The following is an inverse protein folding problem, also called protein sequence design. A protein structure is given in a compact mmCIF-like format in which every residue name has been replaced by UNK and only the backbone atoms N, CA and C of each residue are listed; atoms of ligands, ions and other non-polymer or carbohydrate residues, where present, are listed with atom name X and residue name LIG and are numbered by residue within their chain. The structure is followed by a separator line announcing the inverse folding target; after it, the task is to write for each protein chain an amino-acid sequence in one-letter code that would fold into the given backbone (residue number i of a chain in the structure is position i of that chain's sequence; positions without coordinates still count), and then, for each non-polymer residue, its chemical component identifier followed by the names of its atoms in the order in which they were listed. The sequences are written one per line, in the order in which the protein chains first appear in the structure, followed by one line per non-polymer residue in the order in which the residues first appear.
data_IF_936364674596
#
_entry.id   IF_936364674596
#
_cell.length_a   1.000
_cell.length_b   1.000
_cell.length_c   1.000
_cell.angle_alpha   90.00
_cell.angle_beta   90.00
_cell.angle_gamma   90.00
#
_symmetry.space_group_name_H-M   'P 1'
#
loop_
_entity.id
_entity.type
_entity.pdbx_description
1 polymer ?
#
# COMPACT_ATOMS: atom_id res chain seq x y z
N UNK A 1 -6.74 42.29 -14.46
CA UNK A 1 -5.97 42.25 -12.71
C UNK A 1 -5.73 40.55 -12.30
N UNK A 2 -4.02 40.83 -12.93
CA UNK A 2 -3.46 39.36 -13.22
C UNK A 2 -3.52 38.43 -11.35
N UNK A 3 -3.76 37.13 -12.57
CA UNK A 3 -4.05 36.16 -11.37
C UNK A 3 -2.43 35.30 -12.38
N UNK A 4 -1.24 35.41 -12.32
CA UNK A 4 -0.19 34.70 -12.81
C UNK A 4 -0.19 33.37 -11.45
N UNK A 5 -0.02 32.25 -12.18
CA UNK A 5 0.17 30.86 -11.69
C UNK A 5 1.40 30.89 -11.43
N UNK A 6 2.53 31.57 -10.58
CA UNK A 6 3.54 30.80 -10.31
C UNK A 6 3.15 29.56 -9.95
N UNK A 7 3.29 28.94 -11.01
CA UNK A 7 3.59 26.85 -11.64
C UNK A 7 5.09 27.32 -10.41
N UNK A 8 5.59 26.80 -8.81
CA UNK A 8 6.94 26.92 -8.14
C UNK A 8 7.27 25.56 -9.15
N UNK A 9 8.10 25.49 -10.00
CA UNK A 9 8.00 23.65 -10.03
C UNK A 9 8.58 23.06 -8.85
N UNK A 10 7.96 21.55 -9.09
CA UNK A 10 8.25 20.40 -8.07
C UNK A 10 9.80 20.20 -8.52
N UNK A 11 10.33 20.14 -7.23
CA UNK A 11 11.63 20.12 -6.73
C UNK A 11 11.54 18.31 -7.15
N UNK A 12 12.70 17.66 -7.73
CA UNK A 12 12.30 16.15 -7.80
C UNK A 12 12.89 16.24 -6.32
N UNK A 13 12.18 15.40 -5.76
CA UNK A 13 12.47 14.79 -4.27
C UNK A 13 12.83 14.06 -4.48
N UNK A 14 13.57 13.06 -3.84
CA UNK A 14 14.24 11.80 -3.73
C UNK A 14 13.29 11.26 -2.19
N UNK A 15 13.32 10.03 -2.39
CA UNK A 15 12.69 9.29 -0.91
C UNK A 15 13.18 9.42 0.21
N UNK A 16 13.24 9.80 1.19
CA UNK A 16 13.68 10.02 2.29
C UNK A 16 14.41 8.94 3.08
N UNK A 17 13.85 7.66 2.46
CA UNK A 17 14.02 6.14 2.86
C UNK A 17 15.00 5.70 2.21
N UNK A 18 16.41 6.15 1.18
CA UNK A 18 16.69 5.64 0.28
C UNK A 18 18.40 4.85 1.43
N UNK A 19 18.31 3.75 1.22
CA UNK A 19 19.37 3.12 1.94
C UNK A 19 20.98 3.29 1.60
N UNK A 20 21.85 3.93 2.05
CA UNK A 20 23.08 4.56 2.06
C UNK A 20 24.08 2.71 2.72
N UNK A 21 24.59 2.60 1.96
CA UNK A 21 25.88 1.31 2.33
C UNK A 21 26.72 1.73 3.07
N UNK A 22 27.47 1.22 3.87
CA UNK A 22 29.20 1.51 4.11
C UNK A 22 29.61 0.89 3.57
N UNK A 23 29.59 -0.26 2.50
CA UNK A 23 30.64 -0.71 1.81
C UNK A 23 29.45 -1.01 0.27
N UNK A 24 30.44 -1.04 -0.85
CA UNK A 24 29.97 -1.49 -1.79
C UNK A 24 30.67 -2.70 -2.40
N UNK A 25 30.29 -3.63 -3.32
CA UNK A 25 30.99 -5.10 -4.00
C UNK A 25 30.47 -4.75 -5.24
N UNK A 26 31.58 -4.38 -6.04
CA UNK A 26 31.77 -4.23 -7.99
C UNK A 26 31.85 -5.41 -8.63
N UNK A 27 31.05 -5.55 -9.07
CA UNK A 27 31.48 -7.28 -10.24
C UNK A 27 31.18 -6.86 -11.58
N UNK A 28 32.12 -7.61 -12.40
CA UNK A 28 32.76 -6.67 -14.22
C UNK A 28 32.17 -7.75 -15.27
N UNK A 29 31.93 -7.22 -16.35
CA UNK A 29 31.65 -7.63 -17.48
C UNK A 29 32.39 -7.39 -18.12
N UNK A 30 32.71 -7.68 -18.83
CA UNK A 30 33.38 -7.42 -20.43
C UNK A 30 32.60 -7.04 -21.60
N UNK A 31 32.76 -5.53 -21.74
CA UNK A 31 31.81 -4.73 -22.45
C UNK A 31 33.29 -3.25 -23.27
N UNK A 32 33.12 -4.11 -24.57
CA UNK A 32 34.16 -3.14 -25.23
C UNK A 32 34.11 -1.93 -25.93
N UNK A 33 32.46 -1.22 -25.22
CA UNK A 33 32.21 0.29 -25.66
C UNK A 33 32.00 0.53 -24.42
N UNK A 34 32.94 0.47 -23.60
CA UNK A 34 33.33 1.41 -22.26
C UNK A 34 34.77 1.78 -22.22
N UNK A 35 35.58 2.80 -21.49
CA UNK A 35 36.54 3.14 -21.48
C UNK A 35 37.73 2.13 -21.04
N UNK A 36 36.89 1.05 -19.94
CA UNK A 36 37.61 0.03 -18.91
C UNK A 36 37.80 -1.00 -19.69
N UNK A 37 37.27 -1.19 -20.86
CA UNK A 37 36.77 -2.21 -21.62
C UNK A 37 35.88 -2.99 -20.71
N UNK A 38 35.40 -2.67 -19.80
CA UNK A 38 34.13 -3.81 -18.39
C UNK A 38 33.30 -2.55 -18.04
N UNK A 39 31.79 -3.32 -17.98
CA UNK A 39 31.09 -2.94 -17.43
C UNK A 39 30.88 -3.35 -15.79
N UNK A 40 30.70 -2.49 -14.98
CA UNK A 40 30.25 -2.58 -13.52
C UNK A 40 28.74 -3.15 -13.26
N UNK A 41 28.58 -4.03 -12.29
CA UNK A 41 27.22 -4.26 -11.50
C UNK A 41 27.64 -4.03 -9.72
N UNK A 42 27.86 -2.77 -9.75
CA UNK A 42 27.43 -2.33 -8.04
C UNK A 42 26.42 -3.05 -7.32
N UNK A 43 26.88 -3.51 -6.35
CA UNK A 43 26.19 -3.98 -5.18
C UNK A 43 26.26 -3.39 -3.77
N UNK A 44 25.77 -3.88 -2.67
CA UNK A 44 26.10 -3.52 -1.54
C UNK A 44 25.89 -4.79 -0.35
N UNK A 45 26.46 -4.28 0.34
CA UNK A 45 26.87 -5.19 1.97
C UNK A 45 25.88 -4.31 3.01
N UNK A 46 24.32 -5.07 3.30
CA UNK A 46 23.22 -4.65 4.48
C UNK A 46 23.82 -4.83 5.78
N UNK A 47 22.84 -3.71 6.61
CA UNK A 47 23.56 -3.40 8.18
C UNK A 47 23.96 -5.44 8.65
N UNK A 48 23.47 -6.05 8.02
CA UNK A 48 24.24 -7.62 8.69
C UNK A 48 25.44 -8.08 8.01
N UNK A 49 25.61 -7.32 7.20
CA UNK A 49 27.42 -7.46 6.54
C UNK A 49 27.04 -8.62 5.35
N UNK A 50 25.21 -9.27 4.78
CA UNK A 50 25.06 -9.62 3.79
C UNK A 50 24.96 -8.90 2.32
N UNK A 51 25.62 -9.78 1.04
CA UNK A 51 25.27 -9.26 -0.15
C UNK A 51 23.76 -8.98 -0.42
N UNK A 52 23.55 -8.02 -1.03
CA UNK A 52 22.38 -7.78 -1.24
C UNK A 52 21.96 -8.38 -2.98
N UNK A 53 21.16 -8.85 -3.35
CA UNK A 53 21.11 -9.41 -5.12
C UNK A 53 21.84 -10.38 -5.44
N UNK A 54 22.36 -10.70 -4.11
CA UNK A 54 24.26 -11.76 -4.14
C UNK A 54 24.13 -12.76 -5.87
N UNK A 55 23.16 -13.56 -5.84
CA UNK A 55 22.53 -14.41 -6.87
C UNK A 55 22.67 -13.43 -7.97
N UNK A 56 21.99 -13.11 -8.31
CA UNK A 56 21.75 -12.19 -9.44
C UNK A 56 22.95 -11.66 -9.91
N UNK A 57 23.38 -10.82 -9.14
CA UNK A 57 25.23 -10.42 -9.25
C UNK A 57 26.35 -11.30 -9.70
N UNK A 58 26.43 -12.70 -8.89
CA UNK A 58 27.24 -13.60 -9.03
C UNK A 58 27.30 -14.58 -10.55
N UNK A 59 25.38 -14.58 -11.07
CA UNK A 59 25.13 -15.00 -12.43
C UNK A 59 25.78 -14.03 -13.12
N UNK A 60 25.26 -12.65 -12.76
CA UNK A 60 25.80 -11.49 -13.82
C UNK A 60 27.24 -11.44 -14.39
N UNK A 61 27.93 -11.03 -13.01
CA UNK A 61 29.30 -11.17 -13.53
C UNK A 61 30.24 -11.82 -14.66
N UNK A 62 31.09 -11.91 -14.73
CA UNK A 62 32.62 -12.67 -15.84
C UNK A 62 33.63 -13.27 -14.24
N UNK A 63 33.07 -14.66 -13.98
CA UNK A 63 34.02 -15.38 -12.80
C UNK A 63 35.27 -15.30 -13.24
N UNK A 64 35.56 -14.56 -14.13
CA UNK A 64 37.43 -14.41 -14.62
C UNK A 64 37.74 -13.12 -13.84
N UNK A 65 36.85 -12.80 -13.56
CA UNK A 65 37.31 -10.55 -13.58
C UNK A 65 36.97 -11.29 -11.61
N UNK A 66 38.42 -11.03 -10.82
CA UNK A 66 37.65 -11.04 -9.50
C UNK A 66 37.07 -9.61 -9.26
N UNK A 67 36.43 -9.59 -8.14
CA UNK A 67 35.13 -8.84 -7.69
C UNK A 67 35.79 -7.87 -6.92
N UNK A 68 35.38 -6.44 -7.11
CA UNK A 68 36.09 -5.42 -5.91
C UNK A 68 35.55 -4.87 -4.91
N UNK A 69 35.97 -4.99 -3.83
CA UNK A 69 34.85 -4.59 -2.21
C UNK A 69 35.55 -2.98 -2.32
N UNK A 70 34.78 -1.67 -2.24
CA UNK A 70 35.25 0.03 -1.80
C UNK A 70 34.73 -0.32 -0.81
N UNK A 71 34.67 0.76 0.07
CA UNK A 71 34.04 1.90 0.90
C UNK A 71 33.01 2.46 0.15
N UNK A 72 32.20 3.08 0.46
CA UNK A 72 30.79 3.80 0.23
C UNK A 72 31.44 5.11 1.19
N UNK A 73 32.34 5.65 0.53
CA UNK A 73 32.38 7.16 1.53
C UNK A 73 32.19 8.31 0.35
N UNK A 74 32.34 9.43 0.43
CA UNK A 74 31.43 10.57 -0.68
C UNK A 74 32.87 10.70 -1.40
N UNK A 75 32.79 10.89 -2.23
CA UNK A 75 34.02 10.66 -3.18
C UNK A 75 33.13 11.33 -4.79
N UNK A 76 34.21 12.68 -5.19
CA UNK A 76 34.67 13.42 -6.19
C UNK A 76 35.15 12.89 -7.40
N UNK A 77 34.78 12.92 -8.10
CA UNK A 77 35.59 13.41 -9.96
C UNK A 77 34.93 12.07 -11.11
N UNK A 78 33.06 11.87 -10.47
CA UNK A 78 32.84 10.89 -11.56
C UNK A 78 32.18 11.60 -12.54
N UNK A 79 32.29 11.08 -14.32
CA UNK A 79 32.43 12.03 -15.21
C UNK A 79 31.09 11.07 -15.85
N UNK A 80 30.46 11.72 -16.71
CA UNK A 80 29.44 11.60 -17.16
C UNK A 80 30.03 10.70 -18.46
N UNK A 81 29.63 9.59 -19.17
CA UNK A 81 30.15 9.02 -20.23
C UNK A 81 29.17 9.04 -21.85
N UNK A 82 28.68 8.19 -21.76
CA UNK A 82 27.38 8.58 -22.67
C UNK A 82 25.97 7.94 -22.17
N UNK A 83 25.13 7.99 -23.20
CA UNK A 83 23.25 7.49 -23.50
C UNK A 83 23.84 5.74 -23.62
N UNK A 84 22.78 5.14 -22.62
CA UNK A 84 22.67 3.85 -22.98
C UNK A 84 21.48 2.55 -22.84
N UNK A 85 21.34 1.89 -23.57
CA UNK A 85 19.99 1.66 -23.44
C UNK A 85 18.92 2.43 -24.69
N UNK A 86 17.58 2.53 -25.19
CA UNK A 86 16.96 3.06 -26.14
C UNK A 86 17.40 2.03 -27.44
N UNK A 87 16.85 1.27 -27.56
CA UNK A 87 16.80 0.48 -29.19
C UNK A 87 15.17 0.07 -29.18
N UNK A 88 14.72 0.28 -30.14
CA UNK A 88 13.37 -0.33 -30.83
C UNK A 88 13.86 -1.78 -31.16
N UNK A 89 13.11 -2.52 -31.24
CA UNK A 89 12.94 -4.24 -31.57
C UNK A 89 11.65 -4.12 -31.56
N UNK A 90 10.92 -3.42 -31.39
CA UNK A 90 9.06 -4.33 -31.46
C UNK A 90 8.33 -3.34 -30.13
N UNK A 91 7.10 -3.05 -29.90
CA UNK A 91 6.39 -2.70 -28.76
C UNK A 91 7.02 -2.71 -27.69
N UNK A 92 8.04 -3.40 -27.22
CA UNK A 92 8.61 -3.30 -25.90
C UNK A 92 9.93 -2.45 -25.81
N UNK A 93 9.83 -0.73 -25.38
CA UNK A 93 10.71 0.20 -25.56
C UNK A 93 11.48 -0.38 -24.24
N UNK A 94 12.41 -0.72 -24.27
CA UNK A 94 13.93 -0.72 -23.80
C UNK A 94 14.17 0.67 -23.19
N UNK A 95 14.23 0.26 -21.66
CA UNK A 95 14.65 1.91 -20.78
C UNK A 95 16.03 2.34 -21.07
N UNK A 96 16.20 3.96 -21.03
CA UNK A 96 16.96 4.56 -21.34
C UNK A 96 18.18 4.88 -19.91
N UNK A 97 19.50 4.76 -19.87
CA UNK A 97 20.46 4.67 -18.90
C UNK A 97 21.53 5.94 -19.60
N UNK A 98 22.46 6.17 -18.08
CA UNK A 98 23.16 6.99 -18.76
C UNK A 98 24.64 6.43 -17.46
N UNK A 99 25.61 6.18 -18.51
CA UNK A 99 26.30 5.54 -18.10
C UNK A 99 27.33 6.54 -17.60
N UNK A 100 28.20 6.27 -16.00
CA UNK A 100 28.69 7.08 -15.48
C UNK A 100 30.49 6.36 -15.10
N UNK A 101 31.32 7.06 -15.10
CA UNK A 101 32.61 6.39 -14.65
C UNK A 101 32.94 7.01 -13.26
N UNK A 102 33.58 6.05 -12.82
CA UNK A 102 33.53 6.40 -11.29
C UNK A 102 35.23 6.22 -11.45
N UNK A 103 35.62 7.12 -10.41
CA UNK A 103 37.44 7.38 -10.19
C UNK A 103 38.39 6.55 -9.65
N UNK A 104 37.18 5.31 -9.18
CA UNK A 104 38.17 4.20 -8.40
C UNK A 104 38.34 3.23 -9.64
N UNK A 105 38.00 3.61 -11.06
CA UNK A 105 38.24 2.97 -12.27
C UNK A 105 37.62 1.94 -12.75
N UNK A 106 35.62 2.20 -12.59
CA UNK A 106 34.77 1.39 -13.37
C UNK A 106 33.78 2.54 -13.80
N UNK A 107 33.30 1.59 -14.98
CA UNK A 107 31.73 2.35 -15.19
C UNK A 107 30.68 1.71 -15.02
N UNK A 108 29.54 2.28 -14.89
CA UNK A 108 28.05 1.76 -14.45
C UNK A 108 27.20 2.39 -14.64
N UNK A 109 25.91 2.21 -14.28
CA UNK A 109 24.45 2.87 -15.42
C UNK A 109 23.86 3.47 -14.72
N UNK A 110 23.37 4.52 -14.27
CA UNK A 110 22.07 5.33 -13.86
C UNK A 110 21.03 5.54 -14.56
N UNK A 111 19.43 5.56 -13.92
CA UNK A 111 18.55 6.27 -14.73
C UNK A 111 18.68 7.22 -15.18
N UNK A 112 17.71 7.77 -16.20
CA UNK A 112 17.50 9.15 -16.44
C UNK A 112 17.10 10.00 -15.26
N UNK A 113 16.29 9.54 -14.59
CA UNK A 113 15.46 10.00 -12.98
C UNK A 113 16.35 10.42 -11.88
N UNK A 114 17.52 9.44 -11.74
CA UNK A 114 18.71 9.85 -11.23
C UNK A 114 19.33 11.00 -11.81
N UNK A 115 19.59 11.07 -13.05
CA UNK A 115 20.69 12.16 -13.82
C UNK A 115 20.18 13.03 -13.56
N UNK A 116 18.46 13.43 -13.63
CA UNK A 116 17.83 14.97 -13.85
C UNK A 116 17.91 15.56 -12.17
N UNK A 117 18.01 14.28 -11.32
CA UNK A 117 18.41 14.94 -10.03
C UNK A 117 19.37 14.81 -9.86
N UNK A 118 20.55 14.34 -9.99
CA UNK A 118 22.32 14.72 -10.38
C UNK A 118 22.11 16.56 -10.69
N UNK A 119 21.60 16.45 -11.78
CA UNK A 119 21.85 18.27 -12.30
C UNK A 119 20.97 18.93 -11.58
N UNK A 120 20.19 18.69 -11.24
CA UNK A 120 19.36 19.76 -10.31
C UNK A 120 20.20 20.18 -8.83
N UNK A 121 21.06 19.03 -8.13
CA UNK A 121 21.96 19.54 -7.53
C UNK A 121 22.66 19.59 -7.22
N UNK A 122 24.21 19.15 -8.35
CA UNK A 122 24.92 19.74 -9.10
C UNK A 122 25.44 20.13 -10.07
N UNK A 123 26.44 20.82 -10.80
CA UNK A 123 26.95 20.93 -11.65
C UNK A 123 27.82 19.60 -12.35
N UNK A 124 27.42 19.63 -13.82
CA UNK A 124 27.77 19.07 -14.91
C UNK A 124 29.36 20.07 -15.96
N UNK A 125 30.53 20.08 -15.24
CA UNK A 125 31.18 20.49 -15.73
C UNK A 125 32.03 20.19 -17.59
N UNK A 126 31.96 20.61 -18.94
CA UNK A 126 32.89 19.96 -19.98
C UNK A 126 34.02 19.60 -19.67
N UNK A 127 34.85 18.25 -20.00
CA UNK A 127 36.15 17.78 -19.36
C UNK A 127 36.77 17.48 -17.72
N UNK A 128 35.62 18.06 -16.59
CA UNK A 128 36.28 17.35 -15.78
C UNK A 128 34.82 16.36 -15.08
N UNK A 129 33.75 16.27 -15.54
CA UNK A 129 32.79 15.08 -15.04
C UNK A 129 31.66 16.39 -14.01
N UNK A 130 31.01 15.38 -13.01
CA UNK A 130 30.12 15.83 -12.04
C UNK A 130 31.18 16.59 -10.95
N UNK A 131 30.28 17.72 -10.66
CA UNK A 131 31.29 18.59 -9.36
C UNK A 131 30.61 18.16 -8.57
N UNK A 132 31.51 18.51 -6.89
CA UNK A 132 30.89 17.81 -6.02
C UNK A 132 31.22 16.16 -5.73
N UNK A 133 30.78 15.82 -4.58
CA UNK A 133 31.03 14.66 -4.22
C UNK A 133 29.66 13.18 -3.94
N UNK A 134 30.22 12.76 -4.41
CA UNK A 134 28.36 11.55 -4.71
C UNK A 134 29.08 10.46 -3.22
N UNK A 135 28.09 9.90 -3.12
CA UNK A 135 27.46 8.36 -2.46
C UNK A 135 26.68 7.41 -3.47
N UNK A 136 26.94 6.33 -2.97
CA UNK A 136 26.04 4.90 -3.58
C UNK A 136 24.82 5.15 -2.55
N UNK A 137 23.74 4.72 -3.22
CA UNK A 137 22.32 4.90 -2.65
C UNK A 137 21.30 3.71 -2.96
N UNK A 138 20.22 3.14 -2.93
CA UNK A 138 19.30 2.04 -3.14
C UNK A 138 18.17 2.88 -2.93
N UNK A 139 17.25 2.83 -3.71
CA UNK A 139 16.11 3.25 -3.86
C UNK A 139 15.48 1.65 -3.71
N UNK A 140 14.56 1.17 -2.74
CA UNK A 140 14.41 -0.58 -2.87
C UNK A 140 15.41 -1.28 -3.62
N UNK A 141 15.01 -1.64 -4.78
CA UNK A 141 16.40 -2.11 -5.74
C UNK A 141 17.39 -1.70 -6.54
N UNK A 142 17.16 -0.25 -6.75
CA UNK A 142 17.62 0.62 -7.92
C UNK A 142 18.69 1.44 -7.36
N UNK A 143 19.51 1.36 -7.83
CA UNK A 143 20.74 1.99 -7.55
C UNK A 143 20.81 3.68 -7.86
N UNK A 144 21.22 4.39 -6.85
CA UNK A 144 21.13 5.95 -7.11
C UNK A 144 22.27 6.59 -6.73
N UNK A 145 23.32 7.35 -7.12
CA UNK A 145 24.05 8.04 -7.27
C UNK A 145 23.53 9.50 -6.68
N UNK A 146 23.86 9.77 -5.43
CA UNK A 146 23.60 10.79 -4.84
C UNK A 146 24.60 11.99 -4.60
N UNK A 147 24.35 13.00 -4.50
CA UNK A 147 24.95 14.20 -4.90
C UNK A 147 25.05 14.46 -3.08
N UNK A 148 26.39 14.53 -2.19
CA UNK A 148 26.08 15.16 -0.92
C UNK A 148 25.91 16.38 -0.34
N UNK A 149 26.17 17.42 -1.65
CA UNK A 149 25.28 18.70 -1.50
C UNK A 149 23.89 18.89 -1.82
N UNK A 150 23.35 18.03 -1.86
CA UNK A 150 21.54 17.62 -1.71
C UNK A 150 21.05 18.07 -0.74
N UNK A 151 19.60 18.83 -0.40
CA UNK A 151 19.51 18.73 1.11
C UNK A 151 18.62 17.49 1.09
N UNK A 152 18.54 16.82 0.83
CA UNK A 152 17.70 15.34 0.85
C UNK A 152 18.77 14.79 1.37
N UNK A 153 20.09 14.82 1.23
CA UNK A 153 21.25 13.74 1.47
C UNK A 153 21.57 14.09 2.94
N UNK A 154 21.07 14.80 3.69
CA UNK A 154 21.04 15.56 4.99
C UNK A 154 20.10 14.79 5.71
N UNK A 155 19.39 14.74 5.31
CA UNK A 155 17.97 13.74 5.89
C UNK A 155 18.30 12.33 5.89
N UNK A 156 18.39 11.82 4.81
CA UNK A 156 19.22 10.67 4.40
C UNK A 156 20.06 9.92 5.61
N UNK A 157 21.20 10.58 5.55
CA UNK A 157 22.34 10.67 6.41
C UNK A 157 21.99 10.41 7.48
N UNK A 158 21.36 11.20 8.47
CA UNK A 158 20.66 11.25 9.54
C UNK A 158 20.29 9.68 10.20
N UNK A 159 19.10 9.99 9.08
CA UNK A 159 18.43 7.94 8.96
C UNK A 159 19.07 6.79 8.79
N UNK A 160 20.17 6.86 8.02
CA UNK A 160 21.35 6.04 7.88
C UNK A 160 22.19 5.65 8.83
N UNK A 161 22.36 5.99 9.66
CA UNK A 161 23.41 6.14 11.12
C UNK A 161 22.43 5.88 11.75
N UNK A 162 21.18 5.87 11.86
CA UNK A 162 20.46 4.83 13.15
C UNK A 162 20.35 3.69 12.94
N UNK A 163 20.21 3.21 11.12
CA UNK A 163 20.22 1.65 10.80
C UNK A 163 21.00 0.84 10.89
N UNK A 164 22.23 2.01 10.74
CA UNK A 164 23.77 1.07 10.64
C UNK A 164 24.16 1.12 12.62
N UNK A 165 23.77 1.95 13.01
CA UNK A 165 23.72 1.73 14.77
C UNK A 165 23.42 0.90 15.30
N UNK A 166 21.88 0.03 14.75
CA UNK A 166 21.28 -0.73 14.79
C UNK A 166 19.98 -0.78 16.60
N UNK A 167 20.00 0.74 16.79
CA UNK A 167 19.28 1.65 17.83
C UNK A 167 17.57 1.07 17.37
N UNK A 168 17.60 -0.18 17.28
CA UNK A 168 16.23 -0.03 17.15
C UNK A 168 15.53 -0.57 18.83
N UNK A 169 14.09 0.30 18.81
CA UNK A 169 13.08 0.13 20.00
C UNK A 169 12.99 -1.52 20.36
N UNK A 170 13.49 -1.32 21.79
CA UNK A 170 13.00 -2.77 22.21
C UNK A 170 11.21 -2.80 22.48
N UNK A 171 10.67 -4.07 22.49
CA UNK A 171 9.19 -3.86 23.01
C UNK A 171 8.70 -3.43 24.64
N UNK A 172 9.67 -3.66 25.37
CA UNK A 172 9.87 -2.75 26.56
C UNK A 172 9.82 -1.16 26.59
N UNK A 173 10.23 -0.60 25.36
CA UNK A 173 10.70 1.11 25.57
C UNK A 173 9.01 1.40 24.75
N UNK A 174 8.57 0.30 24.32
CA UNK A 174 7.28 0.82 23.91
C UNK A 174 6.41 1.72 24.72
N UNK A 175 6.06 3.00 24.46
CA UNK A 175 4.51 4.06 25.60
C UNK A 175 3.76 4.06 24.68
N UNK A 176 2.26 3.42 25.20
CA UNK A 176 0.75 3.24 24.91
C UNK A 176 0.86 5.43 24.84
N UNK A 177 0.48 5.35 23.13
CA UNK A 177 0.02 6.72 22.78
C UNK A 177 1.27 7.36 22.06
N UNK A 178 2.70 6.79 21.86
CA UNK A 178 3.67 7.54 21.90
C UNK A 178 4.09 7.39 20.59
N UNK A 179 4.25 8.55 19.51
CA UNK A 179 4.70 8.26 18.04
C UNK A 179 6.15 7.84 18.19
N UNK A 180 6.17 6.78 16.59
CA UNK A 180 7.18 5.97 16.76
C UNK A 180 7.77 5.82 15.11
N UNK A 181 8.99 6.52 14.22
CA UNK A 181 9.20 6.08 13.30
C UNK A 181 9.78 4.54 12.89
N UNK A 182 9.25 4.25 11.96
CA UNK A 182 9.71 2.91 11.01
C UNK A 182 10.59 2.60 9.74
N UNK A 183 11.24 1.78 10.12
CA UNK A 183 12.51 1.70 8.82
C UNK A 183 11.92 1.79 7.52
N UNK A 184 11.34 2.63 7.07
CA UNK A 184 10.03 2.98 5.42
C UNK A 184 9.67 4.25 5.86
N UNK A 185 10.38 4.79 7.14
CA UNK A 185 10.00 6.05 7.37
C UNK A 185 8.58 7.02 7.69
N UNK A 186 7.79 5.78 8.09
CA UNK A 186 6.97 6.64 8.44
C UNK A 186 6.52 6.58 9.76
N UNK A 187 5.77 7.39 10.40
CA UNK A 187 5.33 7.97 11.56
C UNK A 187 4.04 6.91 11.95
N UNK A 188 3.90 6.19 12.86
CA UNK A 188 2.67 6.15 13.82
C UNK A 188 2.77 5.93 15.33
N UNK A 189 1.04 5.90 15.43
CA UNK A 189 1.71 5.82 17.03
C UNK A 189 1.18 4.31 17.54
N UNK A 190 1.79 4.30 18.57
CA UNK A 190 1.51 2.56 18.86
C UNK A 190 0.39 2.41 20.14
N UNK A 191 -0.57 2.14 19.29
CA UNK A 191 -1.92 1.39 19.95
C UNK A 191 -1.47 0.91 21.22
N UNK A 192 -1.00 -0.65 21.37
CA UNK A 192 -0.90 -1.48 22.23
C UNK A 192 -0.56 -2.91 21.57
N UNK A 193 -0.29 -3.54 22.39
CA UNK A 193 0.02 -5.45 22.00
C UNK A 193 -1.53 -6.17 22.31
N UNK A 194 -2.22 -6.31 21.24
CA UNK A 194 -3.66 -7.13 21.17
C UNK A 194 -3.75 -8.57 20.11
N UNK A 195 -4.78 -8.95 20.23
CA UNK A 195 -5.08 -9.92 19.90
C UNK A 195 -5.54 -9.31 18.20
N UNK A 196 -4.82 -10.00 17.22
CA UNK A 196 -5.23 -9.24 15.58
C UNK A 196 -6.20 -10.77 14.94
N UNK A 197 -7.44 -10.33 14.24
CA UNK A 197 -8.28 -10.93 14.02
C UNK A 197 -8.06 -11.22 12.39
N UNK A 198 -8.33 -12.03 11.39
CA UNK A 198 -7.90 -11.90 10.04
C UNK A 198 -9.30 -12.70 9.42
N UNK A 199 -9.21 -12.71 8.62
CA UNK A 199 -10.70 -13.45 7.92
C UNK A 199 -9.98 -14.98 6.48
N UNK A 200 -11.18 -15.78 6.66
CA UNK A 200 -10.17 -16.74 5.78
C UNK A 200 -11.27 -17.22 4.95
N UNK A 201 -11.30 -17.24 3.91
CA UNK A 201 -12.47 -17.93 2.83
C UNK A 201 -12.27 -19.22 2.50
N UNK A 202 -13.04 -20.14 3.34
CA UNK A 202 -13.46 -21.16 3.21
C UNK A 202 -14.55 -22.22 1.50
N UNK A 203 -13.67 -22.71 0.60
CA UNK A 203 -14.52 -23.14 0.06
C UNK A 203 -15.12 -24.30 0.29
N UNK A 204 -16.44 -24.82 -0.02
CA UNK A 204 -17.12 -26.03 0.66
C UNK A 204 -16.26 -27.17 -0.24
N UNK A 205 -16.81 -27.99 0.12
CA UNK A 205 -15.84 -29.36 -0.77
C UNK A 205 -17.49 -30.04 -1.36
N UNK A 206 -18.75 -30.00 -0.88
CA UNK A 206 -19.85 -29.42 -1.66
C UNK A 206 -19.64 -28.64 -2.61
N UNK A 207 -20.25 -28.57 -4.29
CA UNK A 207 -20.57 -27.64 -4.98
C UNK A 207 -21.40 -26.40 -5.05
N UNK A 208 -22.74 -27.40 -4.00
CA UNK A 208 -23.95 -26.67 -3.63
C UNK A 208 -23.85 -25.86 -2.84
N UNK A 209 -23.23 -25.76 -2.04
CA UNK A 209 -22.83 -25.12 -0.90
C UNK A 209 -22.34 -23.99 -1.68
N UNK A 210 -22.58 -22.49 -0.92
CA UNK A 210 -22.06 -20.85 -0.79
C UNK A 210 -20.38 -21.11 -0.30
N UNK A 211 -19.31 -21.11 -0.37
CA UNK A 211 -18.57 -20.35 -0.04
C UNK A 211 -18.35 -19.20 1.33
N UNK A 212 -17.66 -19.43 2.34
CA UNK A 212 -18.14 -18.68 3.40
C UNK A 212 -16.96 -18.53 3.99
N UNK A 213 -16.96 -17.19 4.96
CA UNK A 213 -15.63 -16.75 5.41
C UNK A 213 -15.91 -16.96 6.82
N UNK A 214 -14.51 -17.50 7.62
CA UNK A 214 -14.23 -17.60 9.03
C UNK A 214 -13.71 -16.36 9.35
N UNK A 215 -13.64 -15.69 11.01
CA UNK A 215 -12.75 -15.75 11.51
C UNK A 215 -11.48 -16.17 11.75
N UNK A 216 -10.66 -15.95 11.80
CA UNK A 216 -9.04 -16.81 12.37
C UNK A 216 -8.14 -15.33 13.07
N UNK A 217 -8.03 -16.26 14.19
CA UNK A 217 -6.97 -15.23 15.27
C UNK A 217 -5.61 -15.35 15.19
N UNK A 218 -4.86 -14.66 14.76
CA UNK A 218 -3.43 -14.59 14.32
C UNK A 218 -2.75 -14.19 15.35
N UNK A 219 -3.41 -14.18 16.24
CA UNK A 219 -2.46 -14.24 17.85
C UNK A 219 -2.00 -12.74 18.22
N UNK A 220 -1.40 -12.26 19.29
CA UNK A 220 -1.04 -11.43 19.85
C UNK A 220 -0.05 -10.66 19.26
N UNK A 221 -0.30 -9.06 18.64
CA UNK A 221 0.43 -8.06 17.75
C UNK A 221 0.89 -6.92 18.16
N UNK A 222 1.88 -6.30 17.87
CA UNK A 222 1.94 -4.77 18.38
C UNK A 222 1.24 -3.83 17.00
N UNK A 223 0.19 -3.15 17.45
CA UNK A 223 -0.67 -2.59 17.02
C UNK A 223 -0.16 -1.13 16.85
N UNK A 224 0.53 -0.46 15.57
CA UNK A 224 0.50 0.86 15.51
C UNK A 224 -0.20 1.78 14.24
N UNK A 225 -0.61 2.91 14.49
CA UNK A 225 -1.95 3.34 13.66
C UNK A 225 -1.59 4.76 13.47
N UNK A 226 -2.30 5.33 12.14
CA UNK A 226 -2.57 6.22 11.75
C UNK A 226 -3.71 7.01 11.12
N UNK A 227 -3.87 7.83 11.36
CA UNK A 227 -5.18 8.51 11.11
C UNK A 227 -5.12 8.73 9.17
N UNK A 228 -6.23 8.14 8.83
CA UNK A 228 -6.59 8.08 7.59
C UNK A 228 -8.12 8.67 6.95
N UNK A 229 -8.30 8.58 5.69
CA UNK A 229 -9.58 9.18 5.02
C UNK A 229 -9.81 7.70 4.12
N UNK A 230 -10.60 7.03 4.06
CA UNK A 230 -11.39 6.04 3.52
C UNK A 230 -11.56 6.67 2.27
N UNK A 231 -12.46 5.39 1.19
CA UNK A 231 -12.77 5.70 0.54
C UNK A 231 -14.04 6.59 -0.39
N UNK A 232 -14.73 6.11 1.21
CA UNK A 232 -15.95 6.92 1.52
C UNK A 232 -16.29 8.55 2.03
N UNK A 233 -14.61 8.95 2.07
CA UNK A 233 -14.41 10.23 2.70
C UNK A 233 -14.35 10.39 4.14
N UNK A 234 -14.75 8.92 4.82
CA UNK A 234 -14.73 9.09 6.59
C UNK A 234 -13.54 8.82 6.73
N UNK A 235 -13.25 9.21 8.16
CA UNK A 235 -12.41 9.38 8.95
C UNK A 235 -12.06 7.83 8.97
N UNK A 236 -10.62 6.75 9.11
CA UNK A 236 -10.44 5.92 9.62
C UNK A 236 -8.66 5.47 10.29
N UNK A 237 -8.38 4.21 9.73
CA UNK A 237 -7.08 3.87 10.32
C UNK A 237 -6.21 3.43 9.28
N UNK A 238 -5.14 3.93 9.29
CA UNK A 238 -4.54 2.71 8.62
C UNK A 238 -2.72 2.14 9.87
N UNK A 239 -3.69 0.70 9.50
CA UNK A 239 -2.87 -0.23 10.85
C UNK A 239 -1.53 -0.75 10.20
N UNK A 240 -0.59 -0.74 11.04
CA UNK A 240 0.60 -1.66 10.93
C UNK A 240 0.76 -2.28 11.76
N UNK A 241 0.16 -3.85 11.45
CA UNK A 241 0.09 -4.82 12.51
C UNK A 241 1.57 -5.40 12.51
N UNK A 242 2.30 -6.14 13.60
CA UNK A 242 3.37 -6.31 13.70
C UNK A 242 3.63 -7.84 14.46
N UNK A 243 3.68 -8.84 14.11
CA UNK A 243 4.08 -10.02 15.24
C UNK A 243 4.92 -9.82 16.13
N UNK A 244 5.81 -9.97 15.71
CA UNK A 244 7.25 -9.43 16.26
C UNK A 244 8.43 -7.81 16.12
N UNK A 245 8.50 -7.29 16.54
CA UNK A 245 8.89 -6.03 16.26
C UNK A 245 10.44 -5.78 15.38
N UNK A 246 11.45 -6.65 15.77
CA UNK A 246 12.15 -7.00 14.99
C UNK A 246 12.94 -5.36 14.77
N UNK A 247 13.39 -5.49 13.70
CA UNK A 247 14.16 -3.91 13.00
C UNK A 247 13.41 -2.91 12.41
N UNK A 248 11.78 -3.04 13.28
CA UNK A 248 10.72 -2.36 12.39
C UNK A 248 10.94 -1.05 12.59
N UNK A 249 11.01 -0.64 13.78
CA UNK A 249 10.87 0.93 14.61
C UNK A 249 11.72 1.15 15.31
N UNK A 250 12.37 2.17 14.61
CA UNK A 250 14.26 2.58 14.38
C UNK A 250 14.07 3.75 15.67
N UNK A 251 13.24 4.59 15.86
CA UNK A 251 13.41 5.87 16.67
C UNK A 251 12.03 6.07 17.12
N UNK A 252 11.88 7.12 18.39
CA UNK A 252 11.00 7.86 19.22
C UNK A 252 10.72 9.21 18.42
N UNK A 253 9.56 9.69 17.86
CA UNK A 253 9.64 11.33 18.02
C UNK A 253 8.91 11.64 18.71
N UNK A 254 7.84 11.07 19.53
CA UNK A 254 7.37 11.64 21.07
C UNK A 254 7.41 10.71 21.59
N UNK A 255 7.37 10.89 22.99
CA UNK A 255 7.03 10.26 24.21
C UNK A 255 5.58 10.46 24.54
N UNK A 256 5.43 11.46 24.21
CA UNK A 256 4.11 12.15 24.71
C UNK A 256 2.53 11.67 24.06
N UNK A 257 2.15 11.06 24.68
CA UNK A 257 0.95 10.86 24.03
C UNK A 257 0.18 11.58 23.49
N UNK A 258 -0.07 11.35 21.93
CA UNK A 258 -1.19 12.19 21.34
C UNK A 258 -2.57 12.27 21.79
N UNK A 259 -3.09 13.42 21.43
CA UNK A 259 -4.32 14.11 21.65
C UNK A 259 -5.21 13.79 21.28
N UNK A 260 -4.86 13.01 20.09
CA UNK A 260 -6.62 12.23 19.20
C UNK A 260 -6.61 10.78 19.77
N UNK A 261 -5.64 10.05 20.65
CA UNK A 261 -5.13 9.19 20.83
C UNK A 261 -6.65 8.50 21.17
N UNK A 262 -7.83 9.04 21.93
CA UNK A 262 -8.82 8.05 22.36
C UNK A 262 -9.68 8.16 21.14
N UNK A 263 -9.73 8.93 19.96
CA UNK A 263 -10.14 8.85 18.89
C UNK A 263 -9.99 7.94 18.37
N UNK A 264 -8.41 7.81 17.76
CA UNK A 264 -7.76 7.04 17.59
C UNK A 264 -8.43 5.40 17.76
N UNK A 265 -8.57 5.20 18.92
CA UNK A 265 -8.85 4.37 20.04
C UNK A 265 -10.46 3.21 20.03
N UNK A 266 -11.28 4.46 19.30
CA UNK A 266 -12.62 4.21 18.79
C UNK A 266 -12.59 3.94 17.89
N UNK A 267 -11.94 4.43 17.20
CA UNK A 267 -11.64 3.62 15.52
C UNK A 267 -11.22 2.30 15.36
N UNK A 268 -10.10 1.93 16.11
CA UNK A 268 -9.44 0.81 16.45
C UNK A 268 -10.43 -0.17 16.88
N UNK A 269 -11.37 -0.06 17.57
CA UNK A 269 -12.61 -1.13 18.60
C UNK A 269 -13.51 -1.20 17.41
N UNK A 270 -14.01 -0.40 16.30
CA UNK A 270 -14.85 -1.09 15.12
C UNK A 270 -14.26 -1.53 14.24
N UNK A 271 -13.36 -1.79 14.41
CA UNK A 271 -12.04 -2.19 13.57
C UNK A 271 -12.30 -4.06 13.56
N UNK A 272 -12.51 -4.58 12.50
CA UNK A 272 -13.08 -6.25 12.24
C UNK A 272 -11.32 -7.21 12.67
N UNK A 273 -10.52 -6.44 12.42
CA UNK A 273 -9.01 -6.43 13.03
C UNK A 273 -8.84 -6.45 14.48
N UNK A 274 -9.45 -5.76 15.01
CA UNK A 274 -9.28 -5.97 16.66
C UNK A 274 -10.31 -6.69 16.77
N UNK A 275 -11.27 -6.71 16.69
CA UNK A 275 -12.09 -7.91 17.59
C UNK A 275 -13.35 -7.96 16.55
N UNK A 276 -13.40 -9.68 16.15
CA UNK A 276 -14.02 -10.06 15.04
C UNK A 276 -15.23 -9.96 14.64
N UNK A 277 -15.86 -10.19 13.54
CA UNK A 277 -17.50 -9.98 13.29
C UNK A 277 -18.19 -10.79 13.99
N UNK A 278 -19.75 -10.76 14.50
CA UNK A 278 -20.17 -11.17 15.56
C UNK A 278 -21.76 -11.49 14.87
N UNK A 279 -21.74 -12.79 13.76
CA UNK A 279 -23.34 -12.86 13.27
C UNK A 279 -24.29 -13.15 14.35
N UNK A 280 -24.20 -13.98 16.08
CA UNK A 280 -25.09 -13.58 16.34
C UNK A 280 -25.19 -12.36 17.07
N UNK A 281 -24.90 -11.51 16.79
CA UNK A 281 -25.07 -10.05 17.41
C UNK A 281 -25.72 -8.94 16.53
N UNK A 282 -25.66 -9.45 15.13
CA UNK A 282 -26.65 -8.73 13.86
C UNK A 282 -28.17 -8.02 14.48
N UNK A 283 -28.21 -6.87 14.15
CA UNK A 283 -29.57 -6.29 14.35
C UNK A 283 -30.13 -6.14 12.79
N UNK A 284 -31.57 -6.96 13.06
CA UNK A 284 -32.19 -6.20 11.78
C UNK A 284 -33.53 -5.20 12.09
N UNK A 285 -33.27 -3.85 11.37
CA UNK A 285 -34.12 -2.55 11.69
C UNK A 285 -35.04 -2.60 10.72
N UNK A 286 -36.72 -2.21 10.97
CA UNK A 286 -37.17 -1.81 10.30
C UNK A 286 -36.98 -0.36 9.76
N UNK A 287 -36.82 0.01 8.41
CA UNK A 287 -37.11 1.18 8.00
C UNK A 287 -37.84 2.16 8.14
N UNK A 288 -37.79 3.30 8.33
CA UNK A 288 -39.05 4.15 8.23
C UNK A 288 -39.62 4.21 6.74
N UNK A 289 -40.73 4.56 7.02
CA UNK A 289 -41.68 4.67 5.18
C UNK A 289 -40.80 5.04 4.54
N UNK A 290 -40.50 6.34 4.71
CA UNK A 290 -39.73 7.66 4.05
C UNK A 290 -38.42 7.48 3.33
N UNK A 291 -37.80 6.71 4.71
CA UNK A 291 -36.28 6.37 4.66
C UNK A 291 -36.26 5.05 3.22
N UNK A 292 -36.90 4.05 3.40
CA UNK A 292 -37.07 3.37 2.51
C UNK A 292 -36.74 3.90 1.27
N UNK A 293 -38.07 4.68 0.99
CA UNK A 293 -38.51 5.10 -0.40
C UNK A 293 -37.47 5.95 -0.94
N UNK A 294 -36.95 6.53 0.04
CA UNK A 294 -35.35 7.98 -0.59
C UNK A 294 -34.68 6.81 -0.98
N UNK A 295 -34.09 6.17 -0.17
CA UNK A 295 -33.45 4.74 -0.73
C UNK A 295 -33.14 4.11 -1.70
N UNK A 296 -34.21 3.58 -2.21
CA UNK A 296 -34.57 2.86 -3.17
C UNK A 296 -34.92 3.93 -4.48
N UNK A 297 -35.11 5.09 -4.53
CA UNK A 297 -35.29 6.23 -5.30
C UNK A 297 -33.90 6.80 -5.98
N UNK A 298 -32.62 7.01 -4.92
CA UNK A 298 -31.55 7.47 -4.80
C UNK A 298 -30.56 6.30 -5.43
N UNK A 299 -31.01 5.41 -5.97
CA UNK A 299 -30.02 4.82 -6.75
C UNK A 299 -30.83 4.15 -7.91
N UNK A 300 -31.79 5.18 -8.56
CA UNK A 300 -32.20 4.84 -9.89
C UNK A 300 -31.84 5.54 -10.93
N UNK A 301 -30.36 6.45 -11.00
CA UNK A 301 -29.47 6.87 -11.68
C UNK A 301 -28.63 6.10 -11.93
N UNK A 302 -27.93 4.64 -11.13
CA UNK A 302 -27.07 4.40 -11.54
C UNK A 302 -27.20 2.39 -11.99
N UNK A 303 -27.81 2.52 -13.80
CA UNK A 303 -27.79 1.52 -13.92
C UNK A 303 -28.59 0.26 -13.53
N UNK A 304 -30.05 0.60 -13.56
CA UNK A 304 -31.03 -0.29 -12.85
C UNK A 304 -30.55 -1.10 -12.04
N UNK A 305 -30.00 -1.70 -10.99
CA UNK A 305 -29.25 -1.84 -9.80
C UNK A 305 -30.24 -1.72 -8.98
N UNK A 306 -30.62 -3.28 -8.60
CA UNK A 306 -31.74 -3.09 -7.48
C UNK A 306 -31.30 -2.57 -5.95
N UNK A 307 -32.27 -2.29 -4.86
CA UNK A 307 -31.81 -1.91 -3.83
C UNK A 307 -32.10 -3.35 -2.71
N UNK A 308 -31.31 -3.68 -2.14
CA UNK A 308 -30.94 -4.76 -1.25
C UNK A 308 -31.79 -4.32 0.25
N UNK A 309 -32.35 -5.58 0.61
CA UNK A 309 -33.34 -5.22 2.12
C UNK A 309 -33.01 -6.94 2.48
N UNK A 310 -33.57 -6.50 3.86
CA UNK A 310 -34.12 -7.46 4.85
C UNK A 310 -35.33 -7.86 4.62
N UNK A 311 -36.01 -8.80 4.54
CA UNK A 311 -37.59 -8.86 4.81
C UNK A 311 -37.82 -10.07 5.60
N UNK A 312 -37.00 -10.70 6.05
CA UNK A 312 -36.84 -11.47 7.08
C UNK A 312 -35.50 -10.89 8.25
N UNK A 313 -35.84 -11.86 9.35
CA UNK A 313 -34.22 -11.69 10.42
C UNK A 313 -33.16 -12.72 10.07
N UNK A 314 -32.85 -13.04 9.53
CA UNK A 314 -31.56 -13.64 9.28
C UNK A 314 -31.13 -12.72 7.77
N UNK A 315 -29.66 -13.67 7.79
CA UNK A 315 -28.86 -13.31 6.26
C UNK A 315 -29.51 -13.80 5.38
N UNK A 316 -30.10 -14.96 5.18
CA UNK A 316 -30.25 -15.31 3.95
C UNK A 316 -32.24 -14.68 3.48
N UNK A 317 -32.62 -13.88 4.08
CA UNK A 317 -33.70 -13.38 4.26
C UNK A 317 -33.64 -11.47 3.10
N UNK A 318 -33.08 -11.86 2.66
CA UNK A 318 -32.51 -11.04 1.58
C UNK A 318 -33.45 -10.85 0.70
N UNK A 319 -34.08 -9.50 0.15
CA UNK A 319 -34.52 -9.01 -1.12
C UNK A 319 -34.04 -8.22 -1.91
N UNK A 320 -34.25 -7.80 -3.04
CA UNK A 320 -33.57 -7.02 -3.95
C UNK A 320 -35.08 -6.19 -4.54
N UNK A 321 -34.99 -4.89 -4.32
CA UNK A 321 -36.53 -3.96 -4.94
C UNK A 321 -35.94 -3.04 -6.04
N UNK A 322 -36.58 -3.18 -7.06
CA UNK A 322 -36.43 -2.70 -8.26
C UNK A 322 -37.09 -1.88 -9.04
N UNK A 323 -36.89 -1.12 -9.95
CA UNK A 323 -38.10 -0.77 -10.47
C UNK A 323 -38.67 -1.81 -11.45
N UNK A 324 -39.72 -2.33 -12.16
CA UNK A 324 -40.08 -2.98 -12.86
C UNK A 324 -39.45 -2.56 -14.21
N UNK A 325 -39.53 -1.04 -14.82
CA UNK A 325 -39.26 -0.71 -16.64
C UNK A 325 -39.34 0.73 -15.68
N UNK A 326 -38.15 1.60 -16.72
CA UNK A 326 -37.82 3.15 -17.19
C UNK A 326 -39.40 4.06 -16.65
N UNK A 327 -40.22 2.93 -17.51
CA UNK A 327 -41.99 4.27 -17.53
C UNK A 327 -42.60 2.97 -16.32
N UNK A 328 -42.48 2.38 -16.06
CA UNK A 328 -43.23 2.08 -14.89
C UNK A 328 -43.35 2.99 -13.21
N UNK A 329 -44.62 3.52 -12.86
CA UNK A 329 -44.14 3.83 -11.54
C UNK A 329 -44.19 2.23 -10.35
N UNK A 330 -44.48 1.41 -11.05
CA UNK A 330 -44.30 0.03 -10.20
C UNK A 330 -42.74 -0.35 -9.67
N UNK A 331 -42.37 -0.99 -8.63
CA UNK A 331 -41.64 -1.77 -8.29
C UNK A 331 -41.76 -3.60 -8.03
N UNK A 332 -41.01 -3.99 -8.12
CA UNK A 332 -40.49 -5.53 -7.89
C UNK A 332 -39.79 -5.92 -6.36
N UNK A 333 -39.98 -6.74 -5.87
CA UNK A 333 -39.43 -7.17 -4.75
C UNK A 333 -39.01 -8.71 -5.35
N UNK A 334 -38.31 -9.37 -5.37
CA UNK A 334 -37.75 -10.30 -5.48
C UNK A 334 -36.21 -10.34 -4.72
N UNK A 335 -36.84 -12.34 -4.24
CA UNK A 335 -35.28 -13.26 -3.71
C UNK A 335 -34.54 -13.69 -4.47
N UNK A 336 -33.35 -13.92 -4.77
CA UNK A 336 -32.10 -14.34 -5.95
C UNK A 336 -31.66 -15.77 -5.37
N UNK A 337 -31.96 -17.21 -6.20
CA UNK A 337 -31.93 -18.22 -5.81
C UNK A 337 -30.70 -18.48 -6.93
N UNK A 338 -29.61 -19.46 -6.74
CA UNK A 338 -28.52 -20.21 -7.00
C UNK A 338 -29.33 -21.20 -7.99
N UNK A 339 -29.25 -21.58 -9.56
CA UNK A 339 -29.60 -22.65 -10.32
C UNK A 339 -28.88 -22.92 -10.57
N UNK A 340 -28.43 -24.27 -10.82
CA UNK A 340 -27.32 -24.92 -12.06
C UNK A 340 -27.23 -24.24 -13.29
N UNK A 341 -26.50 -23.32 -14.08
CA UNK A 341 -26.30 -22.75 -15.53
C UNK A 341 -27.07 -23.73 -16.57
N UNK A 342 -27.72 -22.91 -17.24
CA UNK A 342 -28.97 -24.39 -18.35
C UNK A 342 -27.08 -23.90 -19.53
N UNK A 343 -26.96 -23.25 -19.87
CA UNK A 343 -25.73 -23.16 -21.30
C UNK A 343 -24.02 -23.60 -20.58
N UNK A 344 -23.94 -24.39 -19.60
CA UNK A 344 -22.73 -24.82 -19.59
C UNK A 344 -22.44 -25.28 -17.72
N UNK A 345 -20.72 -25.22 -17.24
CA UNK A 345 -20.60 -25.38 -16.06
C UNK A 345 -20.54 -24.16 -14.90
N UNK A 346 -21.26 -23.97 -14.27
CA UNK A 346 -21.53 -22.96 -13.36
C UNK A 346 -22.85 -23.25 -13.04
N UNK A 347 -23.34 -22.00 -12.61
CA UNK A 347 -24.69 -21.36 -11.86
C UNK A 347 -25.57 -20.34 -12.38
N UNK A 348 -26.52 -19.71 -12.39
CA UNK A 348 -27.31 -19.01 -12.83
C UNK A 348 -28.11 -18.14 -11.84
N UNK A 349 -27.98 -16.99 -11.62
CA UNK A 349 -28.96 -16.69 -10.45
C UNK A 349 -30.46 -16.57 -11.22
N UNK A 350 -31.84 -17.05 -10.64
CA UNK A 350 -32.75 -17.10 -10.87
C UNK A 350 -33.29 -15.44 -10.29
N UNK A 351 -34.08 -15.00 -10.07
CA UNK A 351 -35.03 -14.27 -9.74
C UNK A 351 -36.16 -14.77 -9.16
N UNK A 352 -36.80 -14.79 -8.23
CA UNK A 352 -38.25 -15.03 -7.83
C UNK A 352 -38.92 -13.81 -7.28
N UNK A 353 -40.01 -12.98 -8.11
CA UNK A 353 -40.72 -11.88 -7.85
C UNK A 353 -41.73 -12.85 -6.66
N UNK A 354 -41.57 -11.93 -5.37
CA UNK A 354 -42.18 -11.77 -4.19
C UNK A 354 -43.76 -11.14 -4.70
N UNK A 355 -43.77 -9.79 -4.95
CA UNK A 355 -44.73 -8.81 -5.66
C UNK A 355 -44.38 -7.80 -6.48
N UNK A 356 -45.01 -7.37 -6.76
CA UNK A 356 -45.43 -5.79 -7.94
C UNK A 356 -46.22 -4.65 -6.96
N UNK A 357 -46.12 -3.52 -7.21
CA UNK A 357 -46.71 -2.29 -6.41
C UNK A 357 -45.86 -1.45 -6.23
N UNK A 358 -46.59 -0.43 -5.66
CA UNK A 358 -45.87 0.90 -5.52
C UNK A 358 -45.03 0.43 -4.20
N UNK A 359 -43.63 1.16 -3.87
CA UNK A 359 -43.12 1.34 -2.31
C UNK A 359 -43.90 1.24 -1.35
N UNK A 360 -44.54 2.27 -1.19
CA UNK A 360 -45.54 2.23 -0.08
C UNK A 360 -46.16 0.88 -0.09
N UNK A 361 -47.04 0.29 -0.86
CA UNK A 361 -47.33 -1.27 -0.89
C UNK A 361 -46.09 -2.34 -0.43
N UNK A 362 -45.14 -2.45 -0.65
CA UNK A 362 -43.78 -3.02 -0.65
C UNK A 362 -43.58 -3.00 0.66
N UNK A 363 -43.38 -1.56 1.34
CA UNK A 363 -42.88 -1.60 2.89
C UNK A 363 -43.74 -1.75 3.84
N UNK A 364 -45.64 -1.62 3.61
CA UNK A 364 -46.41 -2.52 4.53
C UNK A 364 -46.72 -3.50 4.13
N UNK A 365 -46.25 -4.52 3.22
CA UNK A 365 -46.27 -5.76 2.91
C UNK A 365 -44.73 -6.19 4.05
N UNK A 366 -43.63 -5.90 3.94
CA UNK A 366 -42.77 -6.90 3.59
C UNK A 366 -42.15 -6.05 5.08
N UNK A 367 -42.29 -5.25 5.28
CA UNK A 367 -41.75 -4.44 6.32
C UNK A 367 -40.28 -4.41 6.35
N UNK A 368 -39.34 -3.51 5.00
CA UNK A 368 -38.23 -3.89 4.84
C UNK A 368 -37.29 -3.41 5.82
N UNK A 369 -36.35 -4.03 5.82
CA UNK A 369 -34.81 -3.91 6.75
C UNK A 369 -33.71 -3.55 6.45
N UNK A 370 -32.85 -3.24 7.52
CA UNK A 370 -32.11 -3.54 6.86
C UNK A 370 -30.66 -3.84 8.25
N UNK A 371 -29.59 -4.24 8.12
CA UNK A 371 -28.64 -5.08 8.70
C UNK A 371 -27.55 -4.22 9.57
N UNK A 372 -27.55 -3.94 10.61
CA UNK A 372 -26.55 -3.58 11.48
C UNK A 372 -25.10 -4.76 11.74
N UNK A 373 -24.17 -4.63 11.29
CA UNK A 373 -23.00 -6.12 12.04
C UNK A 373 -22.25 -5.44 13.16
N UNK A 374 -22.87 -6.24 13.98
CA UNK A 374 -21.44 -5.90 15.07
C UNK A 374 -20.26 -7.15 15.66
N UNK A 375 -19.29 -6.33 15.91
CA UNK A 375 -18.53 -7.40 16.70
C UNK A 375 -18.25 -7.69 17.78
N UNK A 376 -17.63 -8.61 18.09
CA UNK A 376 -17.62 -9.37 19.45
C UNK A 376 -17.52 -8.96 20.66
N UNK A 377 -17.13 -7.06 20.63
CA UNK A 377 -16.75 -6.13 21.75
C UNK A 377 -18.02 -5.58 21.64
N UNK A 378 -19.18 -5.58 20.92
CA UNK A 378 -20.16 -5.32 20.64
C UNK A 378 -20.01 -3.86 20.13
N UNK A 379 -19.27 -3.38 19.52
CA UNK A 379 -19.30 -2.33 18.55
C UNK A 379 -19.57 -2.33 17.45
N UNK A 380 -20.70 -1.55 17.29
CA UNK A 380 -20.82 -1.19 15.37
C UNK A 380 -20.24 -1.48 14.27
N UNK A 381 -20.08 -2.61 13.37
CA UNK A 381 -19.00 -2.62 12.29
C UNK A 381 -19.28 -1.98 11.29
N UNK A 382 -20.76 -2.28 10.87
CA UNK A 382 -21.23 -1.47 9.24
C UNK A 382 -22.61 -1.58 9.71
N UNK A 383 -23.17 -0.21 9.61
CA UNK A 383 -24.39 0.16 9.33
C UNK A 383 -24.91 -0.24 7.82
N UNK A 384 -26.34 -0.93 8.46
CA UNK A 384 -26.97 -1.51 7.24
C UNK A 384 -27.48 -0.05 5.98
N UNK A 385 -28.03 1.08 7.03
CA UNK A 385 -28.40 1.99 6.13
C UNK A 385 -27.64 2.55 5.42
N UNK A 386 -26.09 2.49 5.65
CA UNK A 386 -25.35 3.71 5.21
C UNK A 386 -24.74 3.01 3.74
N UNK A 387 -25.30 1.45 3.55
CA UNK A 387 -24.58 1.12 2.41
C UNK A 387 -25.66 0.27 1.39
#
# INVERSE_FOLDING_TARGET
MNRVNEEIGEVLTIKTNIFVPQKIKVGFQNRENTYTKTLAYVTYYDVKGKVRKETSWENWRDKKIDPVDHENIPTSGFVLNKKVGDYVSDWNHRQAYVRVYDPRGFEFEITIENLLYILENANSIKGKGLEGEFIYGWDGKDLVLLPVESPDYKEISKYNNILHEKSYIKSKELIIGATYRTKDNREFVYMGRFEYWDTKWVSPEDVRQSSYTVNVNKGKQYIFAKKTINYRKKEDLYLLNIKSLGDRIIEVITEECTDDYAEMFDLLEKSSHYSPYDESKDEYIIYDKNRFIDKVKEKEGAWFYGTSVYIENHKDGMAEVKRENRESENYVIATKTRVPSRWGSGYETKENILYRGTLEEIWNKFQARYRNKYLTNGKLHENGDEN
#
